data_IF_320550733819
#
_entry.id   IF_320550733819
#
_cell.length_a   1.000
_cell.length_b   1.000
_cell.length_c   1.000
_cell.angle_alpha   90.00
_cell.angle_beta   90.00
_cell.angle_gamma   90.00
#
_symmetry.space_group_name_H-M   'P 1'
#
loop_
_entity.id
_entity.type
_entity.pdbx_description
1 polymer ?
#
# COMPACT_ATOMS: atom_id res chain seq x y z
N UNK A 1 47.20 3.95 -28.43
CA UNK A 1 46.31 2.66 -28.60
C UNK A 1 45.59 2.81 -27.23
N UNK A 2 46.02 3.28 -26.14
CA UNK A 2 45.24 3.12 -24.45
C UNK A 2 44.03 3.92 -24.80
N UNK A 3 44.07 5.21 -25.39
CA UNK A 3 42.61 6.11 -25.21
C UNK A 3 41.07 5.11 -25.43
N UNK A 4 41.20 4.76 -26.91
CA UNK A 4 40.35 4.05 -27.20
C UNK A 4 39.67 2.70 -26.23
N UNK A 5 40.71 2.18 -25.33
CA UNK A 5 40.39 1.02 -24.72
C UNK A 5 39.63 1.62 -23.75
N UNK A 6 40.16 2.76 -23.02
CA UNK A 6 39.67 3.40 -21.48
C UNK A 6 37.96 3.89 -22.20
N UNK A 7 37.90 4.69 -23.21
CA UNK A 7 36.36 5.10 -24.05
C UNK A 7 35.52 3.97 -23.92
N UNK A 8 35.94 2.85 -24.53
CA UNK A 8 35.14 1.33 -24.80
C UNK A 8 34.79 0.76 -23.49
N UNK A 9 35.85 1.04 -22.32
CA UNK A 9 35.48 0.37 -20.80
C UNK A 9 34.42 1.32 -20.60
N UNK A 10 34.66 2.96 -20.35
CA UNK A 10 33.50 4.15 -20.16
C UNK A 10 32.33 3.37 -20.42
N UNK A 11 32.22 2.94 -22.30
CA UNK A 11 30.79 3.34 -22.45
C UNK A 11 30.42 1.82 -21.87
N UNK A 12 31.00 0.52 -21.77
CA UNK A 12 30.35 -0.53 -20.70
C UNK A 12 30.06 -0.51 -19.67
N UNK A 13 30.51 0.16 -19.11
CA UNK A 13 30.59 0.86 -17.52
C UNK A 13 29.20 1.88 -17.57
N UNK A 14 28.48 2.27 -18.43
CA UNK A 14 27.62 3.36 -18.27
C UNK A 14 26.15 2.40 -18.87
N UNK A 15 26.53 1.23 -19.87
CA UNK A 15 25.32 0.21 -19.96
C UNK A 15 25.25 -0.53 -18.76
N UNK A 16 26.33 -1.38 -17.98
CA UNK A 16 26.03 -1.86 -16.91
C UNK A 16 25.12 -0.94 -15.55
N UNK A 17 25.76 0.50 -15.30
CA UNK A 17 24.74 0.94 -14.26
C UNK A 17 23.50 1.34 -14.65
N UNK A 18 23.43 1.68 -15.72
CA UNK A 18 22.25 1.74 -16.80
C UNK A 18 21.10 0.70 -16.46
N UNK A 19 21.61 -0.87 -16.65
CA UNK A 19 20.97 -2.01 -17.08
C UNK A 19 20.54 -2.39 -15.61
N UNK A 20 21.16 -2.06 -14.26
CA UNK A 20 21.29 -2.52 -13.09
C UNK A 20 20.49 -2.29 -12.14
N UNK A 21 19.86 -0.77 -12.58
CA UNK A 21 19.17 0.38 -11.79
C UNK A 21 17.88 0.11 -11.94
N UNK A 22 17.18 -0.59 -12.65
CA UNK A 22 15.38 -0.84 -13.01
C UNK A 22 15.08 -2.61 -13.31
N UNK A 23 15.14 -3.55 -12.50
CA UNK A 23 14.34 -4.28 -12.98
C UNK A 23 12.93 -3.61 -12.20
N UNK A 24 11.89 -3.19 -13.42
CA UNK A 24 10.63 -2.76 -12.47
C UNK A 24 10.08 -3.97 -11.32
N UNK A 25 10.17 -3.56 -10.13
CA UNK A 25 10.28 -3.87 -9.25
C UNK A 25 8.43 -4.46 -9.22
N UNK A 26 7.86 -5.34 -9.59
CA UNK A 26 6.36 -5.78 -9.97
C UNK A 26 5.34 -6.49 -9.18
N UNK A 27 5.08 -5.82 -8.13
CA UNK A 27 3.68 -6.47 -7.32
C UNK A 27 2.83 -6.87 -8.49
N UNK A 28 2.75 -7.98 -8.95
CA UNK A 28 1.49 -8.53 -9.73
C UNK A 28 0.22 -7.73 -9.55
N UNK A 29 -0.01 -7.04 -10.64
CA UNK A 29 -1.33 -6.33 -10.44
C UNK A 29 -2.42 -6.75 -11.77
N UNK A 30 -3.48 -7.25 -11.71
CA UNK A 30 -4.67 -7.34 -12.57
C UNK A 30 -5.11 -6.44 -13.61
N UNK A 31 -5.15 -5.01 -12.34
CA UNK A 31 -5.98 -3.78 -12.73
C UNK A 31 -4.33 -2.61 -12.66
N UNK A 32 -4.99 -1.59 -13.44
CA UNK A 32 -3.99 -0.19 -13.37
C UNK A 32 -4.91 0.92 -12.72
N UNK A 33 -6.00 0.43 -12.33
CA UNK A 33 -6.70 1.49 -11.82
C UNK A 33 -6.23 1.50 -10.21
N UNK A 34 -6.45 2.81 -9.75
CA UNK A 34 -6.13 3.13 -8.90
C UNK A 34 -7.24 3.05 -7.43
N UNK A 35 -7.08 2.79 -6.18
CA UNK A 35 -8.00 3.20 -4.82
C UNK A 35 -8.02 3.82 -4.90
N UNK A 36 -8.97 4.65 -4.57
CA UNK A 36 -9.16 6.08 -4.23
C UNK A 36 -9.64 6.07 -2.60
N UNK A 37 -9.23 7.31 -2.04
CA UNK A 37 -10.31 8.19 -1.03
C UNK A 37 -11.05 8.51 -1.24
N UNK A 38 -11.90 9.09 -0.13
CA UNK A 38 -13.51 9.96 -0.34
C UNK A 38 -13.56 11.16 -0.86
N UNK A 39 -11.98 11.79 -0.95
CA UNK A 39 -11.69 12.75 -1.77
C UNK A 39 -11.06 12.66 -2.93
N UNK A 40 -11.30 11.48 -3.70
CA UNK A 40 -10.86 10.95 -4.68
C UNK A 40 -9.53 10.86 -4.99
N UNK A 41 -8.63 11.03 -4.10
CA UNK A 41 -7.38 10.99 -4.36
C UNK A 41 -6.91 9.49 -4.15
N UNK A 42 -5.64 8.82 -4.84
CA UNK A 42 -4.58 7.52 -4.79
C UNK A 42 -4.33 7.26 -3.46
N UNK A 43 -4.74 6.72 -2.92
CA UNK A 43 -4.49 5.96 -1.34
C UNK A 43 -3.11 5.68 -1.47
N UNK A 44 -2.18 6.66 -0.30
CA UNK A 44 -0.74 6.11 -0.29
C UNK A 44 -0.66 5.17 0.97
N UNK A 45 0.37 3.99 0.57
CA UNK A 45 0.84 3.12 1.56
C UNK A 45 1.30 4.10 2.62
N UNK A 46 1.82 5.57 2.60
CA UNK A 46 2.42 5.61 3.82
C UNK A 46 1.52 6.60 4.72
N UNK A 47 0.08 6.82 4.35
CA UNK A 47 -0.69 7.68 4.83
C UNK A 47 -1.63 6.41 5.83
N UNK A 48 -2.45 7.13 7.03
CA UNK A 48 -3.10 6.51 7.94
C UNK A 48 -4.77 6.58 7.07
N UNK A 49 -5.89 5.66 7.14
CA UNK A 49 -6.85 5.77 6.74
C UNK A 49 -7.75 4.91 7.55
N UNK A 50 -8.81 5.37 7.54
CA UNK A 50 -10.17 4.57 8.20
C UNK A 50 -11.00 4.03 7.48
N UNK A 51 -11.06 2.57 7.53
CA UNK A 51 -12.43 1.48 6.58
C UNK A 51 -13.72 1.90 7.54
N UNK A 52 -14.21 2.84 6.52
CA UNK A 52 -15.93 2.88 7.09
C UNK A 52 -17.35 2.44 5.39
N UNK A 53 -17.83 1.96 6.35
CA UNK A 53 -19.19 1.82 5.43
C UNK A 53 -19.15 2.84 3.59
N UNK A 54 -19.56 2.60 2.67
CA UNK A 54 -19.93 3.33 1.94
C UNK A 54 -21.43 3.93 2.07
N UNK A 55 -22.22 2.84 2.59
CA UNK A 55 -23.83 3.44 2.81
C UNK A 55 -23.76 4.04 4.31
N UNK A 56 -24.55 5.19 4.29
CA UNK A 56 -25.12 5.69 5.61
C UNK A 56 -26.62 4.79 6.27
N UNK A 57 -26.80 5.37 7.26
CA UNK A 57 -28.38 4.80 8.01
C UNK A 57 -27.61 3.45 8.44
N UNK A 58 -28.41 2.46 8.41
CA UNK A 58 -28.38 1.34 9.53
C UNK A 58 -27.19 0.46 9.08
N UNK A 59 -26.50 0.66 7.64
CA UNK A 59 -25.27 0.31 7.71
C UNK A 59 -24.30 0.93 7.63
N UNK A 60 -24.13 2.03 8.39
CA UNK A 60 -22.89 3.13 8.40
C UNK A 60 -21.84 2.23 9.73
N UNK A 61 -20.81 3.07 9.39
CA UNK A 61 -19.68 2.43 11.35
C UNK A 61 -18.37 2.66 10.42
N UNK A 62 -17.53 2.39 11.50
CA UNK A 62 -16.02 2.77 11.02
C UNK A 62 -15.63 1.25 11.44
N UNK A 63 -14.34 0.68 10.93
CA UNK A 63 -13.62 -0.32 11.45
C UNK A 63 -12.62 -0.40 12.38
N UNK A 64 -12.78 -0.69 13.49
CA UNK A 64 -11.77 -0.41 14.87
C UNK A 64 -11.33 -1.91 15.85
N UNK A 65 -10.26 -1.78 15.97
CA UNK A 65 -9.68 -2.69 16.70
C UNK A 65 -10.26 -2.94 18.45
N UNK A 66 -10.62 -4.24 18.73
CA UNK A 66 -11.60 -4.12 19.71
C UNK A 66 -11.01 -5.51 20.51
N UNK A 67 -11.65 -5.93 21.77
CA UNK A 67 -11.02 -7.41 22.42
C UNK A 67 -12.20 -8.20 21.86
N UNK A 68 -11.66 -9.58 21.47
CA UNK A 68 -12.69 -10.34 21.15
C UNK A 68 -13.48 -10.66 22.60
N UNK A 69 -14.24 -11.16 22.54
CA UNK A 69 -15.19 -11.15 24.35
C UNK A 69 -14.53 -12.81 24.56
N UNK A 70 -14.23 -12.91 25.72
CA UNK A 70 -13.79 -13.62 26.36
C UNK A 70 -12.11 -14.43 25.58
N UNK A 71 -11.52 -13.92 24.93
CA UNK A 71 -10.13 -14.05 24.92
C UNK A 71 -9.49 -13.77 25.46
N UNK A 72 -8.35 -15.13 25.70
CA UNK A 72 -7.31 -14.27 27.05
C UNK A 72 -6.02 -13.76 26.74
N UNK A 73 -6.69 -13.01 25.01
CA UNK A 73 -5.14 -11.91 25.47
C UNK A 73 -5.11 -11.07 26.61
N UNK A 74 -4.13 -10.37 26.63
CA UNK A 74 -4.34 -8.82 27.08
C UNK A 74 -4.44 -7.53 26.18
N UNK A 75 -4.66 -7.74 25.29
CA UNK A 75 -4.41 -6.90 23.99
C UNK A 75 -5.46 -7.32 22.82
N UNK A 76 -6.08 -5.93 22.76
CA UNK A 76 -7.17 -5.50 21.53
C UNK A 76 -6.80 -6.84 20.07
N UNK A 77 -7.48 -8.23 19.77
CA UNK A 77 -6.96 -9.08 19.23
C UNK A 77 -7.97 -9.09 17.70
N UNK A 78 -9.27 -8.89 17.62
CA UNK A 78 -9.92 -8.29 17.25
C UNK A 78 -10.88 -7.18 16.47
N UNK A 79 -10.89 -7.57 14.67
CA UNK A 79 -11.09 -6.61 13.88
C UNK A 79 -13.08 -6.13 14.11
N UNK A 80 -13.32 -5.09 14.52
CA UNK A 80 -14.62 -5.26 14.38
C UNK A 80 -15.28 -3.73 13.62
N UNK A 81 -16.76 -3.69 13.58
CA UNK A 81 -17.23 -2.50 12.99
C UNK A 81 -18.19 -2.01 13.98
N UNK A 82 -18.40 -0.52 13.98
CA UNK A 82 -19.57 0.24 14.75
C UNK A 82 -20.49 0.03 14.26
N UNK A 83 -21.58 0.25 14.63
CA UNK A 83 -23.04 0.32 14.38
C UNK A 83 -23.30 1.34 13.78
N UNK A 84 -22.46 2.62 14.32
CA UNK A 84 -23.27 4.11 13.68
C UNK A 84 -21.89 4.89 13.56
N UNK A 85 -21.71 6.08 12.56
CA UNK A 85 -20.84 7.02 12.11
C UNK A 85 -20.26 7.60 13.39
N UNK A 86 -20.76 7.86 14.32
CA UNK A 86 -20.51 8.37 15.52
C UNK A 86 -19.35 8.17 16.24
N UNK A 87 -18.34 7.30 15.94
CA UNK A 87 -17.51 6.66 16.47
C UNK A 87 -16.11 6.80 15.87
N UNK A 88 -14.84 7.15 15.90
CA UNK A 88 -13.73 7.34 14.95
C UNK A 88 -13.07 5.88 15.14
N UNK A 89 -12.96 4.86 13.78
CA UNK A 89 -12.12 3.79 13.89
C UNK A 89 -10.95 4.01 14.14
N UNK A 90 -9.98 3.12 14.36
CA UNK A 90 -8.91 2.60 14.45
C UNK A 90 -8.30 3.02 12.90
N UNK A 91 -7.05 3.90 12.99
CA UNK A 91 -6.71 4.09 11.57
C UNK A 91 -5.47 2.79 11.33
N UNK A 92 -5.71 2.99 10.19
CA UNK A 92 -4.49 1.86 9.79
C UNK A 92 -3.81 2.37 8.49
N UNK A 93 -2.73 1.40 7.65
CA UNK A 93 -2.05 1.59 6.66
C UNK A 93 -2.16 0.56 5.96
N UNK A 94 -1.94 0.44 4.88
CA UNK A 94 -1.68 -0.54 3.56
C UNK A 94 -0.77 -0.75 3.06
N UNK A 95 0.37 -1.83 3.66
CA UNK A 95 1.41 -1.91 3.09
C UNK A 95 1.92 -3.17 2.09
N UNK A 96 2.60 -2.84 1.26
CA UNK A 96 2.67 -3.16 -0.52
C UNK A 96 3.60 -4.26 0.11
N UNK A 97 3.14 -5.55 -0.61
CA UNK A 97 4.21 -6.47 -0.28
C UNK A 97 5.41 -7.10 -1.07
N UNK A 98 5.79 -6.43 -1.89
CA UNK A 98 7.01 -7.04 -2.75
C UNK A 98 7.60 -5.25 -3.08
N UNK A 99 6.76 -4.46 -3.37
CA UNK A 99 7.82 -2.82 -4.25
C UNK A 99 6.76 -2.02 -4.18
N UNK A 100 7.19 -0.60 -3.39
CA UNK A 100 6.86 0.63 -3.72
C UNK A 100 6.72 1.33 -4.86
N UNK A 101 5.75 1.06 -5.70
CA UNK A 101 5.68 2.24 -6.68
C UNK A 101 6.29 3.84 -6.40
N UNK A 102 7.11 4.03 -7.48
CA UNK A 102 7.02 5.62 -7.16
C UNK A 102 6.15 6.61 -8.37
N UNK A 103 5.10 7.85 -7.79
CA UNK A 103 4.48 7.46 -6.16
C UNK A 103 4.03 6.47 -5.92
N UNK A 104 4.04 6.10 -4.23
CA UNK A 104 3.50 4.84 -3.58
C UNK A 104 1.71 5.09 -3.68
N UNK A 105 0.83 4.06 -4.16
CA UNK A 105 -0.15 3.97 -4.90
C UNK A 105 -0.82 2.29 -4.80
N UNK A 106 -1.61 2.37 -4.04
CA UNK A 106 -2.50 1.09 -3.71
C UNK A 106 -3.49 1.26 -5.25
N UNK A 107 -3.08 -0.23 -6.07
CA UNK A 107 -3.53 -0.30 -7.28
C UNK A 107 -5.17 -1.59 -6.70
N UNK A 108 -6.31 -1.78 -7.60
CA UNK A 108 -7.12 -2.70 -7.57
C UNK A 108 -6.91 -3.72 -7.97
N UNK A 109 -6.65 -5.11 -7.22
CA UNK A 109 -6.42 -6.93 -7.64
C UNK A 109 -4.64 -6.85 -7.11
N UNK A 110 -4.52 -6.13 -6.25
CA UNK A 110 -2.94 -5.56 -6.01
C UNK A 110 -3.01 -7.01 -4.15
N UNK A 111 -1.82 -7.53 -4.01
CA UNK A 111 -1.62 -7.85 -2.71
C UNK A 111 -1.07 -6.89 -2.13
N UNK A 112 -1.67 -6.85 -0.77
CA UNK A 112 -1.11 -6.05 0.51
C UNK A 112 -1.82 -6.25 1.75
N UNK A 113 -0.54 -6.11 2.66
CA UNK A 113 -1.40 -6.25 4.11
C UNK A 113 -2.03 -4.48 4.66
N UNK A 114 -2.63 -5.22 5.70
CA UNK A 114 -3.76 -4.05 6.50
C UNK A 114 -2.99 -4.10 8.00
#
# INVERSE_FOLDING_TARGET
MTKCLLFLLSLCLLTLVAFSSTSPCQNPRNSNRQVLDTLGRGVNPCSNYRIASSLGGVLSGHVYLGHIPNSGASCPDGIFKYNSDGQSGTPLRFIEHACRGQPPRIYENQDINI
#
